data_IF_527032308029
#
_entry.id   IF_527032308029
#
_cell.length_a   1.000
_cell.length_b   1.000
_cell.length_c   1.000
_cell.angle_alpha   90.00
_cell.angle_beta   90.00
_cell.angle_gamma   90.00
#
_symmetry.space_group_name_H-M   'P 1'
#
loop_
_entity.id
_entity.type
_entity.pdbx_description
1 polymer ?
#
# COMPACT_ATOMS: atom_id res chain seq x y z
N UNK A 1 3.38 5.45 -8.31
CA UNK A 1 4.58 6.42 -7.79
C UNK A 1 5.65 5.22 -7.35
N UNK A 2 5.50 4.30 -6.05
CA UNK A 2 6.45 4.05 -5.89
C UNK A 2 6.72 1.64 -5.78
N UNK A 3 5.52 2.09 -6.44
CA UNK A 3 5.70 -0.13 -7.33
C UNK A 3 6.14 -0.76 -5.94
N UNK A 4 6.95 -1.53 -5.98
CA UNK A 4 7.73 -2.49 -5.16
C UNK A 4 8.80 -1.58 -4.67
N UNK A 5 9.65 -0.43 -5.03
CA UNK A 5 10.56 0.11 -4.44
C UNK A 5 10.48 1.17 -4.48
N UNK A 6 10.49 2.08 -3.89
CA UNK A 6 10.59 3.93 -3.82
C UNK A 6 12.41 4.14 -3.95
N UNK A 7 12.36 5.06 -5.04
CA UNK A 7 13.52 6.22 -4.91
C UNK A 7 13.99 6.84 -3.84
N UNK A 8 15.17 7.02 -3.41
CA UNK A 8 15.87 7.81 -2.46
C UNK A 8 15.71 9.80 -2.86
N UNK A 9 15.03 10.50 -1.94
CA UNK A 9 14.76 11.67 -2.17
C UNK A 9 13.26 12.01 -2.42
N UNK A 10 12.53 10.58 -2.62
CA UNK A 10 11.22 10.53 -3.39
C UNK A 10 9.93 10.95 -2.21
N UNK A 11 10.38 10.93 -0.89
CA UNK A 11 9.20 10.71 0.02
C UNK A 11 8.88 12.10 0.57
N UNK A 12 9.80 12.88 0.49
CA UNK A 12 9.78 14.42 0.93
C UNK A 12 8.82 15.16 -0.36
N UNK A 13 9.38 15.09 -1.31
CA UNK A 13 8.80 15.46 -2.66
C UNK A 13 7.15 14.65 -3.16
N UNK A 14 7.10 13.60 -2.72
CA UNK A 14 5.79 13.03 -2.29
C UNK A 14 4.92 13.77 -1.90
N UNK A 15 5.41 13.91 -1.16
CA UNK A 15 4.36 14.45 0.03
C UNK A 15 3.54 15.37 -0.26
N UNK A 16 4.37 16.64 -0.66
CA UNK A 16 4.53 17.94 -1.24
C UNK A 16 3.46 17.94 -2.65
N UNK A 17 3.99 16.89 -3.15
CA UNK A 17 3.56 17.02 -4.87
C UNK A 17 2.15 16.19 -4.57
N UNK A 18 1.54 15.02 -3.46
CA UNK A 18 0.77 14.55 -3.63
C UNK A 18 -0.16 15.59 -2.95
N UNK A 19 0.32 16.19 -1.84
CA UNK A 19 -0.47 17.28 -0.90
C UNK A 19 -1.16 18.30 -2.14
N UNK A 20 -0.41 19.07 -3.04
CA UNK A 20 -0.89 19.92 -4.22
C UNK A 20 -1.57 19.25 -5.25
N UNK A 21 -1.81 17.90 -5.67
CA UNK A 21 -2.29 17.39 -6.68
C UNK A 21 -3.77 16.87 -6.12
N UNK A 22 -3.42 15.88 -4.86
CA UNK A 22 -4.84 15.31 -4.47
C UNK A 22 -5.29 16.11 -3.75
N UNK A 23 -4.97 17.37 -2.78
CA UNK A 23 -5.49 18.54 -2.40
C UNK A 23 -6.16 19.28 -3.06
N UNK A 24 -5.84 19.89 -4.56
CA UNK A 24 -6.92 20.03 -5.36
C UNK A 24 -7.82 19.49 -6.05
N UNK A 25 -7.87 18.39 -6.22
CA UNK A 25 -8.61 16.92 -6.64
C UNK A 25 -9.86 17.17 -5.34
N UNK A 26 -9.71 17.02 -4.32
CA UNK A 26 -10.28 16.89 -3.29
C UNK A 26 -11.30 18.12 -2.61
N UNK A 27 -10.41 19.40 -2.68
CA UNK A 27 -11.20 20.73 -3.20
C UNK A 27 -12.15 20.94 -4.00
N UNK A 28 -11.89 20.35 -5.30
CA UNK A 28 -12.91 20.28 -6.25
C UNK A 28 -14.38 19.55 -6.16
N UNK A 29 -13.70 18.21 -5.73
CA UNK A 29 -14.70 17.39 -4.88
C UNK A 29 -15.50 17.95 -3.93
N UNK A 30 -15.40 18.58 -2.80
CA UNK A 30 -16.08 19.39 -1.82
C UNK A 30 -16.83 19.66 -2.69
N UNK A 31 -16.49 21.15 -3.22
CA UNK A 31 -17.20 22.21 -3.85
C UNK A 31 -18.42 21.57 -4.92
N UNK A 32 -17.99 20.19 -5.37
CA UNK A 32 -19.05 19.91 -6.29
C UNK A 32 -20.14 19.39 -5.81
N UNK A 33 -19.84 18.45 -4.16
CA UNK A 33 -20.44 17.86 -3.46
C UNK A 33 -21.75 18.50 -2.85
N UNK A 34 -23.03 17.87 -2.79
CA UNK A 34 -24.24 18.33 -2.50
C UNK A 34 -24.46 17.50 -1.14
N UNK A 35 -23.89 17.02 0.11
CA UNK A 35 -24.09 16.13 0.35
C UNK A 35 -25.22 16.85 2.23
N UNK A 36 -25.99 16.34 2.49
CA UNK A 36 -27.38 16.28 3.27
C UNK A 36 -26.86 14.80 3.91
N UNK A 37 -26.16 15.32 5.46
CA UNK A 37 -26.01 14.37 6.56
C UNK A 37 -27.02 14.07 7.43
N UNK A 38 -27.44 13.00 7.54
CA UNK A 38 -28.54 13.13 8.95
C UNK A 38 -27.98 12.84 10.29
N UNK A 39 -28.27 13.73 10.92
CA UNK A 39 -27.58 13.91 12.35
C UNK A 39 -27.48 12.38 13.51
N UNK A 40 -28.84 11.55 12.58
CA UNK A 40 -29.03 10.34 13.64
C UNK A 40 -27.55 9.39 13.03
N UNK A 41 -27.06 9.96 11.81
CA UNK A 41 -25.95 8.62 11.10
C UNK A 41 -24.93 8.94 12.23
N UNK A 42 -24.52 10.38 12.43
CA UNK A 42 -23.26 10.83 13.24
C UNK A 42 -23.41 10.42 14.57
N UNK A 43 -24.85 10.31 15.27
CA UNK A 43 -25.10 10.08 16.42
C UNK A 43 -24.92 7.96 16.82
N UNK A 44 -25.71 7.52 15.89
CA UNK A 44 -25.13 5.85 15.86
C UNK A 44 -23.51 6.00 15.83
N UNK A 45 -22.99 6.75 15.17
CA UNK A 45 -21.46 6.30 15.18
C UNK A 45 -21.36 6.93 16.25
N UNK A 46 -21.44 8.15 16.76
CA UNK A 46 -20.46 8.71 17.64
C UNK A 46 -21.17 7.12 19.13
N UNK A 47 -22.18 7.01 19.53
CA UNK A 47 -22.61 6.08 20.42
C UNK A 47 -21.89 4.55 20.24
N UNK A 48 -21.63 4.15 18.93
CA UNK A 48 -20.59 3.01 18.43
C UNK A 48 -19.50 3.23 19.31
N UNK A 49 -18.77 4.33 18.81
CA UNK A 49 -17.34 4.44 19.48
C UNK A 49 -17.56 4.67 20.97
N UNK A 50 -18.17 5.23 21.28
CA UNK A 50 -18.40 5.48 23.37
C UNK A 50 -18.39 4.26 23.77
N UNK A 51 -19.29 2.98 23.30
CA UNK A 51 -19.98 1.90 23.32
C UNK A 51 -18.59 1.16 23.71
N UNK A 52 -17.43 0.87 22.74
CA UNK A 52 -16.51 0.21 22.12
C UNK A 52 -15.04 0.71 23.33
N UNK A 53 -15.53 2.09 23.48
CA UNK A 53 -14.27 2.55 24.30
C UNK A 53 -14.86 2.10 25.97
N UNK A 54 -16.35 2.33 25.74
CA UNK A 54 -16.23 1.49 27.55
C UNK A 54 -16.57 -0.15 27.76
N UNK A 55 -16.53 -1.03 26.56
CA UNK A 55 -16.60 -2.57 26.35
C UNK A 55 -14.78 -2.68 26.67
N UNK A 56 -13.70 -1.74 26.44
CA UNK A 56 -12.48 -2.30 26.41
C UNK A 56 -11.79 -1.77 27.95
N UNK A 57 -12.66 -0.65 28.68
CA UNK A 57 -12.54 -0.32 29.71
C UNK A 57 -13.43 -1.42 30.94
N UNK A 58 -14.55 -1.99 30.37
CA UNK A 58 -14.74 -3.59 31.07
C UNK A 58 -14.31 -4.82 30.67
N UNK A 59 -13.11 -4.71 29.71
CA UNK A 59 -12.56 -6.56 30.05
C UNK A 59 -11.79 -6.14 31.07
N UNK A 60 -12.18 -8.28 31.09
CA UNK A 60 -11.16 -8.76 32.50
C UNK A 60 -10.71 -9.84 32.19
N UNK A 61 -9.74 -9.80 31.26
CA UNK A 61 -8.87 -11.22 30.81
C UNK A 61 -7.55 -10.95 31.83
N UNK A 62 -6.83 -11.76 30.88
CA UNK A 62 -5.43 -12.46 31.45
C UNK A 62 -4.39 -11.82 30.68
N UNK A 63 -4.42 -11.02 29.40
CA UNK A 63 -3.69 -10.40 28.45
C UNK A 63 -3.27 -9.36 28.35
N UNK A 64 -2.01 -8.95 27.81
CA UNK A 64 -1.50 -7.80 28.22
C UNK A 64 -1.20 -7.09 26.91
N UNK A 65 -1.91 -5.77 26.83
CA UNK A 65 -1.57 -4.75 25.15
C UNK A 65 -0.49 -4.78 24.98
N UNK A 66 0.65 -4.03 25.82
CA UNK A 66 1.98 -4.31 25.33
C UNK A 66 2.90 -5.60 25.38
N UNK A 67 2.32 -7.10 25.85
CA UNK A 67 2.92 -8.19 25.67
C UNK A 67 2.85 -8.87 24.14
N UNK A 68 1.38 -8.38 23.40
CA UNK A 68 0.80 -9.04 22.26
C UNK A 68 1.90 -7.99 21.46
N UNK A 69 1.81 -5.92 21.68
CA UNK A 69 2.06 -5.54 20.27
C UNK A 69 3.66 -6.07 20.46
N UNK A 70 4.57 -6.00 21.48
CA UNK A 70 5.85 -6.66 21.30
C UNK A 70 6.24 -7.50 20.69
N UNK A 71 4.83 -8.20 20.93
CA UNK A 71 5.36 -10.39 19.95
C UNK A 71 4.91 -9.84 18.84
N UNK A 72 3.81 -8.76 18.04
CA UNK A 72 3.52 -8.52 17.23
C UNK A 72 5.19 -8.00 16.11
N UNK A 73 5.66 -6.83 17.02
CA UNK A 73 6.68 -6.60 16.24
C UNK A 73 7.91 -7.40 15.81
N UNK A 74 8.45 -8.80 16.98
CA UNK A 74 9.33 -9.49 16.85
C UNK A 74 8.88 -10.49 15.60
N UNK A 75 7.51 -10.55 15.53
CA UNK A 75 7.25 -11.72 14.07
C UNK A 75 7.45 -11.01 12.95
N UNK A 76 6.84 -9.56 13.72
CA UNK A 76 7.13 -8.87 11.40
C UNK A 76 8.61 -8.56 11.61
N UNK A 77 9.40 -8.54 12.25
CA UNK A 77 11.10 -8.26 12.13
C UNK A 77 11.70 -9.12 12.22
N UNK A 78 11.39 -10.94 12.37
CA UNK A 78 11.73 -11.88 11.80
C UNK A 78 11.27 -12.51 10.83
N UNK A 79 10.44 -12.58 10.45
CA UNK A 79 9.72 -13.48 9.32
C UNK A 79 9.25 -12.71 7.93
N UNK A 80 8.88 -11.03 7.91
CA UNK A 80 8.44 -10.37 7.07
C UNK A 80 9.70 -9.72 7.19
N UNK A 81 10.94 -10.00 6.79
CA UNK A 81 11.92 -7.99 7.04
C UNK A 81 12.24 -8.52 5.31
N UNK A 82 13.68 -8.51 5.34
CA UNK A 82 14.01 -8.72 4.07
C UNK A 82 14.12 -9.87 3.52
N UNK A 83 14.66 -10.72 3.96
CA UNK A 83 14.72 -12.64 3.11
C UNK A 83 13.31 -13.15 4.02
N UNK A 84 12.28 -13.33 2.85
CA UNK A 84 11.59 -14.14 2.96
C UNK A 84 11.15 -15.13 2.86
N UNK A 85 10.37 -16.17 3.26
CA UNK A 85 10.15 -17.69 2.60
C UNK A 85 8.69 -18.19 3.06
N UNK A 86 8.17 -18.75 2.49
CA UNK A 86 6.59 -19.53 2.36
C UNK A 86 6.42 -20.12 4.01
N UNK A 87 7.45 -20.73 4.46
CA UNK A 87 6.92 -21.10 5.64
C UNK A 87 7.17 -20.26 6.88
N UNK A 88 8.15 -19.15 6.81
CA UNK A 88 8.26 -18.05 7.96
C UNK A 88 7.15 -17.24 7.85
N UNK A 89 6.62 -17.29 6.57
CA UNK A 89 5.65 -16.32 6.22
C UNK A 89 3.81 -16.76 6.50
N UNK A 90 3.96 -18.26 6.89
CA UNK A 90 2.98 -18.65 6.87
C UNK A 90 2.54 -18.80 8.37
N UNK A 91 3.82 -18.97 9.08
CA UNK A 91 4.08 -18.78 10.38
C UNK A 91 3.41 -17.83 11.05
N UNK A 92 3.88 -16.35 10.79
CA UNK A 92 3.71 -15.20 10.54
C UNK A 92 2.57 -14.34 10.50
N UNK A 93 1.56 -15.37 9.54
CA UNK A 93 0.35 -14.97 9.45
C UNK A 93 -0.45 -15.59 10.83
N UNK A 94 -0.45 -17.04 10.81
CA UNK A 94 -1.13 -17.90 12.32
C UNK A 94 -1.11 -16.80 13.17
N UNK A 95 0.13 -16.69 13.60
CA UNK A 95 0.89 -15.93 15.04
C UNK A 95 0.26 -14.69 15.21
N UNK A 96 -0.22 -14.10 13.90
CA UNK A 96 -0.43 -12.77 13.75
C UNK A 96 -2.33 -12.11 14.18
N UNK A 97 -2.97 -14.23 13.78
CA UNK A 97 -4.20 -13.96 14.02
C UNK A 97 -4.76 -14.29 14.86
N UNK A 98 -3.54 -15.33 15.97
CA UNK A 98 -4.07 -15.73 17.39
C UNK A 98 -3.71 -13.95 18.24
N UNK A 99 -2.69 -13.25 17.79
CA UNK A 99 -2.52 -12.23 18.54
C UNK A 99 -3.61 -10.97 18.49
N UNK A 100 -4.46 -11.19 17.60
CA UNK A 100 -5.69 -10.13 17.12
C UNK A 100 -6.66 -11.03 17.92
N UNK A 101 -6.83 -12.30 18.22
CA UNK A 101 -8.09 -12.62 19.13
C UNK A 101 -7.63 -13.03 20.21
N UNK A 102 -6.33 -12.48 20.75
CA UNK A 102 -6.25 -12.42 22.08
C UNK A 102 -5.97 -10.67 22.59
N UNK A 103 -6.34 -10.01 21.51
CA UNK A 103 -6.16 -8.89 21.86
C UNK A 103 -8.09 -8.42 22.40
N UNK A 104 -8.65 -8.95 22.25
CA UNK A 104 -9.86 -9.34 22.22
C UNK A 104 -9.99 -9.25 24.01
N UNK A 105 -9.08 -10.34 24.70
CA UNK A 105 -8.83 -10.85 26.10
C UNK A 105 -8.19 -10.27 26.92
N UNK A 106 -7.77 -9.00 26.44
CA UNK A 106 -6.81 -8.04 27.58
C UNK A 106 -7.68 -7.34 28.51
N UNK A 107 -6.72 -6.73 29.12
CA UNK A 107 -7.24 -6.03 30.49
C UNK A 107 -6.53 -4.86 30.55
N UNK A 108 -7.20 -3.46 30.79
CA UNK A 108 -6.78 -2.16 30.73
C UNK A 108 -6.83 -1.90 32.05
N UNK A 109 -5.88 -1.61 33.20
CA UNK A 109 -5.50 -1.77 34.74
C UNK A 109 -6.29 -0.58 35.24
N UNK A 110 -5.62 0.72 33.93
CA UNK A 110 -6.28 2.33 34.48
C UNK A 110 -8.01 2.43 33.85
N UNK A 111 -8.32 2.31 34.81
CA UNK A 111 -10.35 2.45 34.40
C UNK A 111 -10.69 4.01 33.58
N UNK A 112 -9.53 4.93 34.04
CA UNK A 112 -9.81 6.33 33.87
C UNK A 112 -10.09 6.47 32.02
N UNK A 113 -10.94 7.15 31.38
CA UNK A 113 -11.03 7.51 30.34
C UNK A 113 -10.07 8.40 29.66
N UNK A 114 -9.76 9.36 30.34
CA UNK A 114 -9.19 10.41 30.02
C UNK A 114 -7.21 10.65 30.31
N UNK A 115 -6.95 10.91 29.27
CA UNK A 115 -5.34 10.96 29.61
C UNK A 115 -4.87 9.41 29.73
N UNK A 116 -5.35 8.35 28.92
CA UNK A 116 -5.10 6.77 29.21
C UNK A 116 -3.95 6.35 28.17
N UNK A 117 -2.87 6.42 28.28
CA UNK A 117 -2.13 5.29 27.33
C UNK A 117 -2.33 4.10 26.95
N UNK A 118 -2.38 3.64 28.13
CA UNK A 118 -2.80 2.33 28.00
C UNK A 118 -4.36 1.81 27.00
N UNK A 119 -5.43 2.60 27.49
CA UNK A 119 -6.42 2.82 26.61
C UNK A 119 -6.20 2.88 25.47
N UNK A 120 -5.49 3.45 24.64
CA UNK A 120 -4.97 4.55 23.48
C UNK A 120 -4.30 2.88 22.76
N UNK A 121 -3.27 2.20 23.51
CA UNK A 121 -2.87 0.85 22.93
C UNK A 121 -3.74 -0.10 22.75
N UNK A 122 -5.21 -0.16 23.63
CA UNK A 122 -5.74 -1.34 23.52
C UNK A 122 -6.69 -1.16 22.54
N UNK A 123 -6.91 0.26 21.82
CA UNK A 123 -7.78 0.26 20.58
C UNK A 123 -6.72 0.58 19.67
N UNK A 124 -5.47 0.89 19.74
CA UNK A 124 -4.22 0.44 18.55
C UNK A 124 -3.51 -0.68 18.33
N UNK A 125 -3.27 -1.30 19.08
CA UNK A 125 -2.89 -2.69 18.83
C UNK A 125 -3.19 -3.58 18.04
N UNK A 126 -4.89 -3.71 17.74
CA UNK A 126 -5.87 -4.54 16.93
C UNK A 126 -5.98 -3.67 15.72
N UNK A 127 -5.97 -2.52 15.63
CA UNK A 127 -5.84 -1.99 13.93
C UNK A 127 -4.52 -2.27 13.45
N UNK A 128 -3.52 -2.57 14.42
CA UNK A 128 -2.00 -2.60 13.89
C UNK A 128 -1.85 -3.98 13.93
N UNK A 129 -2.32 -4.78 13.89
CA UNK A 129 -2.47 -6.69 13.74
C UNK A 129 -3.05 -6.60 12.48
N UNK A 130 -4.40 -6.13 12.54
CA UNK A 130 -5.08 -6.03 11.11
C UNK A 130 -4.04 -5.55 9.86
N UNK A 131 -3.62 -4.38 9.82
CA UNK A 131 -2.11 -3.97 9.17
C UNK A 131 -1.23 -5.04 8.80
N UNK A 132 -0.88 -5.55 10.22
CA UNK A 132 0.94 -6.60 10.01
C UNK A 132 -0.31 -7.83 9.19
N UNK A 133 -1.24 -8.04 9.38
CA UNK A 133 -1.62 -9.31 8.40
C UNK A 133 -1.83 -9.19 6.78
N UNK A 134 -2.45 -7.63 7.13
CA UNK A 134 -2.26 -6.96 5.01
C UNK A 134 -0.91 -7.35 5.14
N UNK A 135 0.21 -7.00 5.19
CA UNK A 135 1.24 -7.23 5.17
C UNK A 135 2.07 -8.64 4.60
N UNK A 136 1.75 -9.43 6.05
CA UNK A 136 2.37 -10.82 6.11
C UNK A 136 1.62 -11.56 5.31
N UNK A 137 0.37 -11.39 4.83
CA UNK A 137 -0.61 -12.08 4.44
C UNK A 137 -0.18 -12.01 2.48
N UNK A 138 -0.28 -10.52 2.22
CA UNK A 138 0.57 -10.59 0.78
C UNK A 138 1.79 -10.56 0.47
N UNK A 139 2.82 -11.02 1.84
CA UNK A 139 3.63 -11.42 1.34
C UNK A 139 3.60 -12.92 1.35
N UNK A 140 2.57 -13.51 1.77
CA UNK A 140 3.18 -14.64 1.71
C UNK A 140 2.40 -15.33 0.64
N UNK A 141 0.84 -14.70 0.08
CA UNK A 141 0.47 -15.02 -1.24
C UNK A 141 1.21 -14.73 -2.62
N UNK A 142 2.21 -13.50 -2.33
CA UNK A 142 2.92 -13.30 -3.47
C UNK A 142 4.16 -14.29 -3.83
N UNK A 143 3.77 -14.84 -4.64
CA UNK A 143 4.89 -15.92 -5.14
C UNK A 143 6.33 -15.59 -5.87
N UNK A 144 6.58 -14.69 -5.88
CA UNK A 144 7.82 -13.80 -6.76
C UNK A 144 8.21 -12.94 -5.83
N UNK A 145 9.97 -12.32 -6.38
CA UNK A 145 10.42 -11.80 -6.10
C UNK A 145 10.56 -10.33 -7.02
N UNK A 146 10.29 -9.09 -5.88
CA UNK A 146 10.25 -7.88 -7.03
C UNK A 146 10.13 -6.59 -6.16
N UNK A 147 11.45 -5.84 -6.54
CA UNK A 147 11.79 -4.76 -5.48
C UNK A 147 12.32 -5.34 -3.99
N UNK A 148 11.56 -4.92 -3.38
CA UNK A 148 12.06 -5.10 -1.95
C UNK A 148 11.35 -5.98 -0.77
N UNK A 149 10.48 -6.24 -1.61
CA UNK A 149 9.70 -8.21 -1.62
C UNK A 149 10.83 -9.21 -2.08
N UNK A 150 11.23 -9.83 -1.37
CA UNK A 150 12.40 -10.87 -1.63
C UNK A 150 12.18 -11.99 -0.85
N UNK A 151 11.50 -13.57 -2.07
CA UNK A 151 11.50 -14.56 -1.40
C UNK A 151 12.32 -15.46 -2.30
N UNK A 152 12.98 -16.10 -0.87
CA UNK A 152 14.10 -17.05 -1.20
C UNK A 152 13.50 -18.64 -1.99
N UNK A 153 12.81 -18.63 -1.74
CA UNK A 153 11.71 -19.85 -2.46
C UNK A 153 10.63 -19.42 -3.76
N UNK A 154 11.02 -18.18 -4.52
CA UNK A 154 11.17 -18.22 -5.37
C UNK A 154 11.46 -16.23 -6.01
N UNK A 155 12.69 -16.47 -5.87
CA UNK A 155 13.99 -15.56 -6.86
C UNK A 155 13.85 -14.54 -7.47
N UNK A 156 12.64 -14.97 -9.09
CA UNK A 156 12.70 -13.93 -10.05
C UNK A 156 11.78 -13.07 -9.81
N UNK A 157 11.44 -12.05 -10.20
CA UNK A 157 10.50 -11.50 -10.74
C UNK A 157 9.43 -11.96 -11.97
N UNK A 158 8.62 -12.26 -11.30
CA UNK A 158 7.12 -13.08 -12.30
C UNK A 158 6.02 -12.05 -13.35
N UNK A 159 6.56 -11.39 -14.19
CA UNK A 159 5.87 -10.56 -14.56
C UNK A 159 4.59 -11.38 -15.75
N UNK A 160 4.61 -12.57 -15.87
CA UNK A 160 4.01 -13.37 -16.57
C UNK A 160 2.83 -13.20 -15.48
N UNK A 161 2.77 -13.62 -13.91
CA UNK A 161 1.45 -14.28 -12.94
C UNK A 161 1.48 -12.99 -12.15
N UNK A 162 2.52 -12.00 -12.08
CA UNK A 162 2.78 -11.49 -10.69
C UNK A 162 2.88 -9.99 -11.19
N UNK A 163 2.34 -9.60 -12.55
CA UNK A 163 2.57 -8.28 -13.22
C UNK A 163 1.25 -7.68 -12.39
N UNK A 164 0.64 -7.66 -11.56
CA UNK A 164 -0.19 -6.75 -10.60
C UNK A 164 -0.22 -6.13 -8.99
N UNK A 165 -1.17 -5.73 -8.98
CA UNK A 165 -1.45 -5.08 -7.40
C UNK A 165 -1.88 -5.82 -6.54
N UNK A 166 -1.09 -6.03 -5.19
CA UNK A 166 -2.37 -6.60 -4.28
C UNK A 166 -3.13 -5.95 -3.17
N UNK A 167 -4.57 -5.84 -3.98
CA UNK A 167 -5.29 -5.10 -3.18
C UNK A 167 -6.02 -5.76 -1.65
N UNK A 168 -5.56 -5.46 -0.34
CA UNK A 168 -5.86 -6.28 0.79
C UNK A 168 -7.46 -5.11 1.61
N UNK A 169 -8.10 -5.86 1.59
CA UNK A 169 -9.59 -5.41 2.28
C UNK A 169 -10.14 -5.99 3.38
N UNK A 170 -11.06 -5.94 4.06
CA UNK A 170 -11.69 -6.79 5.18
C UNK A 170 -13.01 -6.39 4.82
N UNK A 171 -13.41 -7.95 4.27
CA UNK A 171 -15.18 -8.69 4.16
C UNK A 171 -16.02 -8.32 5.50
N UNK A 172 -15.65 -9.22 5.97
CA UNK A 172 -16.20 -9.17 7.21
C UNK A 172 -15.38 -8.76 8.29
N UNK A 173 -15.91 -7.91 9.23
CA UNK A 173 -15.16 -6.88 10.50
C UNK A 173 -14.60 -8.26 11.32
N UNK A 174 -15.23 -9.38 12.07
CA UNK A 174 -14.79 -10.23 12.32
C UNK A 174 -13.73 -11.31 11.76
N UNK A 175 -13.33 -11.31 10.58
CA UNK A 175 -12.32 -12.19 10.39
C UNK A 175 -11.27 -12.20 10.90
N UNK A 176 -10.43 -13.06 10.92
CA UNK A 176 -9.07 -13.05 11.13
C UNK A 176 -7.90 -12.91 10.51
N UNK A 177 -8.47 -12.84 8.99
CA UNK A 177 -7.31 -12.18 7.83
C UNK A 177 -8.11 -11.13 7.23
N UNK A 178 -7.15 -10.52 6.08
CA UNK A 178 -7.68 -9.77 5.11
C UNK A 178 -8.01 -10.77 3.47
N UNK A 179 -8.89 -10.69 3.18
CA UNK A 179 -9.49 -10.76 1.85
C UNK A 179 -8.53 -10.03 0.93
N UNK A 180 -7.65 -10.89 0.20
CA UNK A 180 -7.06 -10.15 -1.17
C UNK A 180 -7.00 -10.14 -2.16
N UNK A 181 -7.33 -9.32 -3.28
CA UNK A 181 -7.50 -9.21 -5.00
C UNK A 181 -6.56 -8.75 -5.56
N UNK A 182 -6.15 -8.95 -6.79
CA UNK A 182 -5.25 -8.29 -7.58
C UNK A 182 -5.63 -7.44 -8.45
N UNK A 183 -5.03 -6.60 -8.68
CA UNK A 183 -5.74 -5.94 -9.84
C UNK A 183 -4.42 -5.30 -11.07
N UNK A 184 -4.27 -6.22 -12.10
CA UNK A 184 -3.56 -6.37 -13.29
C UNK A 184 -2.95 -4.98 -13.68
N UNK A 185 -1.50 -4.94 -14.32
CA UNK A 185 -1.25 -4.19 -14.65
C UNK A 185 -1.55 -4.21 -16.35
N UNK A 186 -1.74 -2.91 -17.11
CA UNK A 186 -1.62 -3.11 -18.45
C UNK A 186 -0.13 -2.43 -19.17
N UNK A 187 0.35 -3.54 -19.76
CA UNK A 187 1.18 -3.47 -20.14
C UNK A 187 1.34 -3.09 -21.50
N UNK A 188 0.02 -2.71 -22.18
CA UNK A 188 -0.34 -1.94 -23.15
C UNK A 188 -0.32 -0.71 -23.25
N UNK A 189 -0.36 -0.08 -22.20
CA UNK A 189 -0.50 1.17 -21.57
C UNK A 189 0.72 1.72 -21.12
N UNK A 190 1.79 1.09 -21.22
CA UNK A 190 3.11 1.48 -20.16
C UNK A 190 3.60 2.07 -21.20
N UNK A 191 4.20 3.53 -20.51
CA UNK A 191 5.55 4.42 -21.16
C UNK A 191 6.83 3.42 -21.57
N UNK A 192 7.17 2.95 -20.22
CA UNK A 192 8.25 2.36 -20.31
C UNK A 192 7.90 0.45 -19.89
N UNK A 193 7.73 -0.57 -20.80
CA UNK A 193 7.04 -1.95 -20.88
C UNK A 193 7.96 -2.50 -19.57
N UNK A 194 7.70 -3.81 -19.17
CA UNK A 194 8.70 -4.48 -18.25
C UNK A 194 10.34 -4.81 -18.65
N UNK A 195 10.85 -4.35 -17.91
CA UNK A 195 12.66 -4.64 -18.59
C UNK A 195 13.56 -4.91 -16.92
N UNK A 196 14.88 -4.83 -17.18
CA UNK A 196 16.12 -5.27 -16.55
C UNK A 196 16.14 -3.95 -15.50
N UNK A 197 15.79 -3.74 -14.38
CA UNK A 197 15.69 -2.66 -13.27
C UNK A 197 17.05 -2.13 -13.12
N UNK A 198 18.34 -2.19 -13.84
CA UNK A 198 19.56 -1.81 -13.50
C UNK A 198 20.58 -2.21 -12.58
N UNK A 199 19.53 -2.83 -11.42
CA UNK A 199 20.44 -3.41 -10.29
C UNK A 199 20.06 -4.52 -10.51
N UNK A 200 20.94 -5.32 -9.20
CA UNK A 200 21.21 -6.72 -8.61
C UNK A 200 21.20 -7.48 -10.14
N UNK A 201 20.95 -8.85 -10.14
CA UNK A 201 21.29 -9.60 -11.29
C UNK A 201 20.75 -9.71 -12.55
N UNK A 202 21.18 -9.88 -13.40
CA UNK A 202 20.54 -10.27 -14.99
C UNK A 202 19.69 -11.38 -14.93
N UNK A 203 18.64 -11.37 -15.92
CA UNK A 203 18.08 -12.47 -16.51
C UNK A 203 17.29 -13.06 -14.59
N UNK A 204 16.98 -12.48 -13.87
CA UNK A 204 16.11 -12.87 -12.71
C UNK A 204 14.72 -12.13 -12.76
N UNK A 205 14.05 -12.69 -14.10
CA UNK A 205 12.82 -12.24 -14.74
C UNK A 205 12.16 -13.48 -15.64
N UNK A 206 11.35 -13.55 -15.05
CA UNK A 206 10.10 -14.25 -16.01
C UNK A 206 9.05 -13.12 -16.58
N UNK A 207 9.44 -13.42 -18.01
CA UNK A 207 9.16 -12.31 -19.29
C UNK A 207 7.56 -12.51 -19.50
N UNK A 208 6.87 -11.14 -19.58
CA UNK A 208 5.87 -11.30 -20.15
C UNK A 208 5.97 -11.23 -21.72
N UNK A 209 5.47 -11.89 -22.55
CA UNK A 209 5.18 -12.16 -24.21
C UNK A 209 4.63 -10.38 -24.76
N UNK A 210 3.68 -9.70 -23.85
CA UNK A 210 3.12 -8.38 -23.86
C UNK A 210 4.51 -7.36 -23.59
N UNK A 211 5.13 -7.67 -22.95
CA UNK A 211 6.37 -6.93 -22.72
C UNK A 211 7.16 -6.25 -24.22
N UNK A 212 7.32 -7.14 -24.83
CA UNK A 212 8.30 -7.09 -25.83
C UNK A 212 7.31 -6.61 -26.96
N UNK A 213 6.13 -6.83 -27.19
CA UNK A 213 5.20 -6.44 -27.89
C UNK A 213 4.71 -5.44 -27.71
N UNK A 214 4.90 -4.61 -26.66
CA UNK A 214 4.75 -3.30 -25.98
C UNK A 214 6.16 -2.56 -26.46
N UNK A 215 7.51 -3.03 -26.46
CA UNK A 215 8.67 -2.84 -26.50
C UNK A 215 9.02 -2.28 -28.23
N UNK A 216 8.45 -3.29 -28.80
CA UNK A 216 8.34 -2.85 -30.13
C UNK A 216 7.84 -1.71 -30.98
N UNK A 217 6.62 -1.55 -30.03
CA UNK A 217 5.53 -0.14 -30.58
C UNK A 217 5.91 0.86 -29.77
N UNK A 218 6.98 0.85 -28.56
CA UNK A 218 7.26 1.98 -27.65
C UNK A 218 8.09 2.55 -29.14
N UNK A 219 9.35 1.45 -29.35
CA UNK A 219 10.57 2.09 -30.57
C UNK A 219 9.83 2.19 -31.73
N UNK A 220 8.80 1.93 -32.36
CA UNK A 220 8.19 2.23 -33.56
C UNK A 220 7.90 3.97 -33.49
N UNK A 221 7.02 3.77 -32.60
CA UNK A 221 6.55 5.29 -32.09
C UNK A 221 7.61 6.17 -31.86
N UNK A 222 8.71 6.13 -31.18
CA UNK A 222 10.00 7.09 -31.14
C UNK A 222 10.76 7.12 -32.62
N UNK A 223 11.19 6.06 -33.10
CA UNK A 223 11.51 6.28 -34.45
C UNK A 223 10.93 7.07 -35.31
N UNK A 224 9.66 7.43 -35.19
CA UNK A 224 8.35 7.98 -36.09
C UNK A 224 8.24 8.95 -35.51
N UNK A 225 8.69 9.31 -34.75
CA UNK A 225 8.18 11.24 -34.05
C UNK A 225 9.22 11.72 -34.32
N UNK A 226 9.03 13.12 -34.73
CA UNK A 226 9.36 14.68 -35.21
C UNK A 226 9.56 15.18 -34.91
N UNK A 227 8.82 15.23 -33.27
CA UNK A 227 8.21 16.71 -32.56
C UNK A 227 9.51 16.86 -31.39
N UNK A 228 8.63 17.54 -30.16
CA UNK A 228 9.47 17.35 -28.66
C UNK A 228 9.29 16.58 -27.83
N UNK A 229 9.96 15.98 -26.97
CA UNK A 229 9.57 15.56 -26.29
C UNK A 229 8.38 15.11 -25.34
N UNK A 230 7.50 16.44 -25.38
CA UNK A 230 6.12 16.69 -24.58
C UNK A 230 5.19 15.84 -25.53
N UNK A 231 5.49 15.98 -26.95
CA UNK A 231 4.38 15.35 -27.62
C UNK A 231 4.47 13.85 -27.98
N UNK A 232 5.58 13.55 -27.96
CA UNK A 232 6.27 12.17 -27.73
C UNK A 232 5.97 11.27 -26.63
N UNK A 233 6.03 12.03 -25.39
CA UNK A 233 5.54 11.37 -24.03
C UNK A 233 3.62 11.20 -23.98
N UNK A 234 3.04 12.10 -24.80
CA UNK A 234 1.51 11.99 -24.35
C UNK A 234 0.84 11.04 -26.08
N UNK A 235 1.72 10.94 -26.99
CA UNK A 235 2.14 9.63 -27.57
C UNK A 235 2.04 8.55 -27.20
N UNK A 236 3.14 8.27 -26.15
CA UNK A 236 3.16 6.85 -25.45
C UNK A 236 2.32 7.08 -24.32
N UNK A 237 2.16 7.53 -23.53
CA UNK A 237 1.36 7.23 -22.44
C UNK A 237 0.84 8.59 -21.74
N UNK A 238 -0.32 8.98 -22.13
CA UNK A 238 -1.07 10.18 -22.29
C UNK A 238 -1.67 10.42 -20.67
N UNK A 239 -1.78 11.43 -19.82
CA UNK A 239 -1.64 11.48 -18.18
C UNK A 239 -2.44 12.85 -18.16
N UNK A 240 -3.37 12.78 -16.81
CA UNK A 240 -4.43 13.52 -16.77
C UNK A 240 -3.14 14.09 -15.14
N UNK A 241 -3.50 15.63 -15.45
CA UNK A 241 -2.72 16.23 -14.25
C UNK A 241 -3.79 17.80 -14.42
N UNK A 242 -4.10 18.77 -13.36
CA UNK A 242 -4.66 20.09 -13.22
C UNK A 242 -3.85 20.61 -13.91
N UNK A 243 -4.61 21.87 -14.96
CA UNK A 243 -3.87 22.59 -15.41
C UNK A 243 -2.29 23.09 -15.15
N UNK A 244 -2.61 23.75 -14.41
CA UNK A 244 -1.70 24.88 -14.05
C UNK A 244 -0.49 23.76 -13.10
N UNK A 245 -0.42 22.17 -13.32
CA UNK A 245 0.40 21.79 -12.77
C UNK A 245 1.14 20.68 -14.11
N UNK A 246 0.53 21.32 -15.24
CA UNK A 246 0.63 20.46 -16.16
C UNK A 246 1.87 21.61 -17.26
N UNK A 247 1.25 22.53 -16.89
CA UNK A 247 2.41 24.10 -17.22
C UNK A 247 3.66 22.78 -17.39
N UNK A 248 4.53 23.62 -18.27
CA UNK A 248 5.86 23.29 -18.78
C UNK A 248 6.94 24.21 -17.42
N UNK A 249 7.88 23.12 -16.75
CA UNK A 249 8.68 24.04 -15.78
C UNK A 249 9.58 24.50 -17.04
N UNK A 250 10.22 25.58 -16.82
CA UNK A 250 11.10 26.40 -17.20
C UNK A 250 12.78 25.70 -16.78
N UNK A 251 13.32 25.56 -17.26
CA UNK A 251 14.67 25.29 -17.05
C UNK A 251 16.07 25.97 -16.83
N UNK A 252 17.21 26.66 -16.18
CA UNK A 252 18.34 27.14 -16.73
C UNK A 252 19.10 26.25 -17.96
N UNK A 253 18.88 27.26 -18.75
CA UNK A 253 19.56 26.61 -20.30
C UNK A 253 18.43 26.30 -21.32
N UNK A 254 17.34 25.98 -20.71
CA UNK A 254 16.09 26.39 -21.64
C UNK A 254 16.46 27.96 -22.72
N UNK A 255 16.25 27.69 -24.24
CA UNK A 255 16.68 28.83 -24.95
C UNK A 255 15.23 29.60 -24.72
N UNK A 256 15.29 30.34 -24.96
CA UNK A 256 14.15 31.40 -24.96
C UNK A 256 13.81 31.69 -26.68
N UNK A 257 12.60 30.26 -26.78
CA UNK A 257 11.82 29.98 -28.08
C UNK A 257 11.04 30.64 -27.40
#
# INVERSE_FOLDING_TARGET
LHGFNRLGGNSVSETVVSGMIIGNYFADFCKGMDITLSTKIAEEELSKQENYIQELLSLDGDEKIYDIKDRMRIIMQEKVGIFRNGKDLADAVEELSELLEKSKKITVANKCQLLNPELEEAYKVPMMLKVALCVAKGARDRTESRGAHYREDYLKRDDKNWLNKTISYWENPNDLEPTLKYEELDIMKMEIPPAFRGYGRKGQIIENPLSQKRQDEVDKIKAEHKGNRYELQDKLMPYELQPEYKAKNERLGDKNE
#
